data_IF_298691657819
#
_entry.id   IF_298691657819
#
_cell.length_a   1.000
_cell.length_b   1.000
_cell.length_c   1.000
_cell.angle_alpha   90.00
_cell.angle_beta   90.00
_cell.angle_gamma   90.00
#
_symmetry.space_group_name_H-M   'P 1'
#
loop_
_entity.id
_entity.type
_entity.pdbx_description
1 polymer ?
#
# COMPACT_ATOMS: atom_id res chain seq x y z
N UNK A 1 10.89 -2.83 -9.91
CA UNK A 1 9.47 -2.82 -9.58
C UNK A 1 9.25 -1.38 -8.67
N UNK A 2 9.76 -1.60 -7.49
CA UNK A 2 9.07 -0.43 -6.31
C UNK A 2 9.30 1.03 -7.22
N UNK A 3 10.78 0.91 -7.28
CA UNK A 3 11.56 2.23 -7.85
C UNK A 3 11.07 2.37 -9.15
N UNK A 4 10.72 1.52 -10.06
CA UNK A 4 9.81 1.91 -11.22
C UNK A 4 8.50 2.54 -11.18
N UNK A 5 7.91 1.93 -10.21
CA UNK A 5 6.42 2.36 -9.62
C UNK A 5 6.59 3.80 -8.89
N UNK A 6 7.37 4.03 -8.35
CA UNK A 6 7.36 5.58 -7.17
C UNK A 6 8.13 6.34 -8.26
N UNK A 7 8.57 6.22 -9.51
CA UNK A 7 9.31 7.38 -10.07
C UNK A 7 8.16 7.48 -11.55
N UNK A 8 7.58 6.34 -11.76
CA UNK A 8 6.68 6.96 -12.97
C UNK A 8 5.48 7.02 -12.11
N UNK A 9 4.84 6.55 -11.16
CA UNK A 9 3.09 6.97 -11.09
C UNK A 9 3.16 8.49 -10.83
N UNK A 10 4.05 9.16 -9.79
CA UNK A 10 3.65 10.58 -9.72
C UNK A 10 3.91 11.60 -10.49
N UNK A 11 5.09 11.39 -11.54
CA UNK A 11 5.01 11.88 -12.77
C UNK A 11 3.73 11.67 -13.90
N UNK A 12 3.48 10.10 -14.23
CA UNK A 12 2.24 10.08 -15.28
C UNK A 12 1.10 10.36 -14.53
N UNK A 13 0.64 10.68 -13.05
CA UNK A 13 -0.25 11.11 -12.59
C UNK A 13 -0.44 12.80 -12.72
N UNK A 14 0.65 13.40 -12.67
CA UNK A 14 0.79 14.98 -12.55
C UNK A 14 0.51 15.28 -13.82
N UNK A 15 0.69 14.41 -15.11
CA UNK A 15 0.89 14.59 -16.30
C UNK A 15 -0.70 14.27 -16.53
N UNK A 16 -1.51 13.16 -16.03
CA UNK A 16 -2.64 12.74 -16.46
C UNK A 16 -4.07 14.17 -16.08
N UNK A 17 -3.42 14.33 -14.63
CA UNK A 17 -4.11 15.63 -13.88
C UNK A 17 -4.04 16.98 -14.17
N UNK A 18 -3.08 17.31 -15.32
CA UNK A 18 -2.62 18.48 -15.93
C UNK A 18 -3.78 18.51 -17.03
N UNK A 19 -3.46 17.00 -18.01
CA UNK A 19 -4.55 17.31 -19.14
C UNK A 19 -5.98 16.71 -19.08
N UNK A 20 -6.31 16.35 -17.77
CA UNK A 20 -7.91 16.00 -17.33
C UNK A 20 -8.72 16.52 -16.88
N UNK A 21 -7.95 18.24 -15.95
CA UNK A 21 -8.59 18.52 -14.97
C UNK A 21 -9.65 18.26 -13.73
N UNK A 22 -9.11 16.63 -13.75
CA UNK A 22 -10.00 16.37 -12.71
C UNK A 22 -9.86 16.93 -11.29
N UNK A 23 -10.90 17.99 -10.40
CA UNK A 23 -10.47 17.84 -9.20
C UNK A 23 -11.35 17.56 -8.13
N UNK A 24 -10.67 17.02 -7.20
CA UNK A 24 -11.20 15.82 -6.32
C UNK A 24 -11.87 16.72 -5.03
N UNK A 25 -13.11 15.78 -4.96
CA UNK A 25 -14.54 16.33 -4.21
C UNK A 25 -13.86 16.35 -2.31
N UNK A 26 -13.58 17.46 -1.70
CA UNK A 26 -13.46 18.25 -0.83
C UNK A 26 -13.17 17.48 0.19
N UNK A 27 -14.88 16.67 0.17
CA UNK A 27 -14.99 15.71 1.24
C UNK A 27 -14.31 14.03 1.36
N UNK A 28 -13.10 14.13 0.89
CA UNK A 28 -12.21 12.83 0.69
C UNK A 28 -10.72 13.66 1.35
N UNK A 29 -10.73 14.90 1.54
CA UNK A 29 -9.27 15.63 2.01
C UNK A 29 -9.48 15.40 3.46
N UNK A 30 -7.64 15.42 4.55
CA UNK A 30 -8.02 15.04 5.95
C UNK A 30 -8.68 15.97 6.56
N UNK A 31 -9.33 15.34 7.50
CA UNK A 31 -9.97 15.96 8.51
C UNK A 31 -9.18 16.69 9.22
N UNK A 32 -9.64 17.36 10.41
CA UNK A 32 -9.76 18.52 11.24
C UNK A 32 -8.14 18.82 11.53
N UNK A 33 -7.23 20.55 11.32
CA UNK A 33 -6.22 20.65 11.10
C UNK A 33 -5.68 21.48 12.82
N UNK A 34 -6.17 20.78 13.63
CA UNK A 34 -5.64 20.73 15.49
C UNK A 34 -4.98 19.99 15.80
N UNK A 35 -3.82 20.19 15.86
CA UNK A 35 -3.17 19.30 16.68
C UNK A 35 -3.23 19.62 18.48
N UNK A 36 -3.50 17.95 18.96
CA UNK A 36 -4.03 18.43 20.47
C UNK A 36 -2.52 17.50 21.11
N UNK A 37 -1.92 18.20 21.39
CA UNK A 37 -0.48 17.00 22.52
C UNK A 37 -1.29 15.95 22.99
N UNK A 38 -2.42 16.37 23.90
CA UNK A 38 -3.17 14.92 24.35
C UNK A 38 -3.78 14.06 24.01
N UNK A 39 -4.33 14.71 22.47
CA UNK A 39 -4.43 13.15 21.79
C UNK A 39 -3.95 12.58 20.65
N UNK A 40 -2.83 13.14 20.66
CA UNK A 40 -1.36 11.75 20.36
C UNK A 40 -1.03 11.10 20.77
N UNK A 41 -0.94 11.30 22.38
CA UNK A 41 -0.72 10.26 23.21
C UNK A 41 -1.74 9.14 23.77
N UNK A 42 -3.16 9.40 23.15
CA UNK A 42 -4.33 8.40 23.57
C UNK A 42 -4.20 8.11 21.46
N UNK A 43 -3.67 8.35 21.05
CA UNK A 43 -3.22 7.72 19.27
C UNK A 43 -2.64 6.94 19.67
N UNK A 44 -1.76 7.34 19.92
CA UNK A 44 -0.26 6.37 20.19
C UNK A 44 -0.72 4.90 21.46
N UNK A 45 -1.10 5.39 22.21
CA UNK A 45 -1.63 4.12 23.36
C UNK A 45 -2.58 3.33 22.60
N UNK A 46 -3.35 3.87 21.70
CA UNK A 46 -4.77 2.82 21.47
C UNK A 46 -4.20 2.34 20.36
N UNK A 47 -3.27 2.74 19.08
CA UNK A 47 -2.71 2.25 18.41
C UNK A 47 -1.45 1.36 18.69
N UNK A 48 -0.97 1.50 19.37
CA UNK A 48 0.33 0.42 20.38
C UNK A 48 -0.38 -1.04 21.63
N UNK A 49 -2.05 -0.46 21.57
CA UNK A 49 -2.68 -1.46 22.53
C UNK A 49 -3.12 -2.27 20.78
N UNK A 50 -3.65 -2.18 19.94
CA UNK A 50 -4.16 -2.60 18.95
C UNK A 50 -2.69 -3.44 18.16
N UNK A 51 -1.30 -3.05 18.13
CA UNK A 51 -0.11 -4.08 18.02
C UNK A 51 -0.50 -4.88 18.98
N UNK A 52 -0.48 -4.84 19.85
CA UNK A 52 0.34 -5.58 21.36
C UNK A 52 -1.48 -7.19 21.00
N UNK A 53 -2.42 -6.40 21.03
CA UNK A 53 -3.36 -7.62 20.48
C UNK A 53 -3.27 -8.32 19.25
N UNK A 54 -3.23 -7.52 17.89
CA UNK A 54 -3.08 -8.32 16.79
C UNK A 54 -1.51 -8.84 16.90
N UNK A 55 -0.63 -8.52 17.95
CA UNK A 55 0.85 -9.84 18.15
C UNK A 55 -0.02 -10.96 18.83
N UNK A 56 -0.68 -11.00 20.22
CA UNK A 56 -1.31 -11.57 21.05
C UNK A 56 -1.72 -13.08 19.85
N UNK A 57 -2.63 -11.97 19.00
CA UNK A 57 -3.07 -12.76 17.93
C UNK A 57 -2.59 -13.94 17.07
N UNK A 58 -1.20 -13.83 17.13
CA UNK A 58 -0.42 -14.20 15.90
C UNK A 58 -0.58 -13.98 14.62
N UNK A 59 -1.21 -12.83 14.22
CA UNK A 59 -1.58 -12.50 12.98
C UNK A 59 -0.17 -12.25 12.41
N UNK A 60 0.03 -12.23 10.75
CA UNK A 60 0.94 -11.51 9.84
C UNK A 60 0.90 -10.10 10.27
N UNK A 61 1.96 -9.73 10.42
CA UNK A 61 2.31 -7.99 10.62
C UNK A 61 1.00 -7.36 11.48
N UNK A 62 1.58 -7.41 12.54
CA UNK A 62 1.18 -7.33 13.48
C UNK A 62 0.76 -5.38 14.31
N UNK A 63 2.29 -5.32 14.15
CA UNK A 63 2.69 -4.02 13.78
C UNK A 63 1.95 -2.43 13.03
N UNK A 64 1.61 -3.77 11.64
CA UNK A 64 1.08 -2.74 10.66
C UNK A 64 -0.20 -2.84 11.22
N UNK A 65 -0.99 -4.23 11.33
CA UNK A 65 -2.41 -4.17 11.12
C UNK A 65 -3.16 -3.58 11.95
N UNK A 66 -2.12 -3.73 13.48
CA UNK A 66 -3.07 -2.93 14.70
C UNK A 66 -2.89 -1.79 15.01
N UNK A 67 -2.04 -0.60 14.35
CA UNK A 67 -2.45 0.86 14.51
C UNK A 67 -3.69 0.94 13.23
N UNK A 68 -3.61 0.19 12.22
CA UNK A 68 -4.71 0.23 10.73
C UNK A 68 -6.02 0.35 11.36
N UNK A 69 -6.40 -0.78 11.78
CA UNK A 69 -7.89 -1.42 12.47
C UNK A 69 -8.16 -0.14 13.49
N UNK A 70 -6.88 -0.14 14.10
CA UNK A 70 -7.23 1.00 15.37
C UNK A 70 -7.92 2.66 15.12
N UNK A 71 -6.70 2.21 14.06
CA UNK A 71 -7.20 4.00 12.94
C UNK A 71 -8.87 4.33 12.28
N UNK A 72 -8.98 2.96 11.71
CA UNK A 72 -9.97 2.52 11.11
C UNK A 72 -11.64 2.63 11.98
N UNK A 73 -10.85 1.78 13.12
CA UNK A 73 -12.51 2.30 14.11
C UNK A 73 -12.72 3.17 14.62
N UNK A 74 -11.46 4.29 15.05
CA UNK A 74 -11.89 5.71 15.63
C UNK A 74 -12.56 6.44 14.25
N UNK A 75 -12.13 6.34 13.09
CA UNK A 75 -12.51 7.26 12.13
C UNK A 75 -13.99 6.90 11.83
N UNK A 76 -14.66 5.10 11.83
CA UNK A 76 -15.84 5.05 11.46
C UNK A 76 -16.74 5.29 12.64
N UNK A 77 -16.00 5.49 14.16
CA UNK A 77 -16.79 6.15 15.01
C UNK A 77 -17.21 7.46 15.38
N UNK A 78 -16.06 8.31 14.37
CA UNK A 78 -16.19 9.60 14.10
C UNK A 78 -15.40 10.31 14.76
N UNK A 79 -14.41 9.74 15.84
CA UNK A 79 -13.81 10.05 17.16
C UNK A 79 -12.34 10.59 16.04
N UNK A 80 -12.41 12.01 16.05
CA UNK A 80 -11.13 12.65 15.55
C UNK A 80 -10.21 13.13 16.41
N UNK A 81 -9.65 12.70 17.03
CA UNK A 81 -9.17 12.71 18.16
C UNK A 81 -7.19 14.03 18.37
N UNK A 82 -6.65 13.59 17.16
CA UNK A 82 -5.69 14.79 16.65
C UNK A 82 -5.55 14.50 14.94
N UNK A 83 -4.84 15.27 14.52
CA UNK A 83 -4.21 15.43 13.40
C UNK A 83 -2.50 15.06 13.80
N UNK A 84 -2.14 13.89 13.25
CA UNK A 84 -0.25 13.29 13.36
C UNK A 84 0.21 14.71 12.47
N UNK A 85 1.24 15.17 12.79
CA UNK A 85 1.92 16.23 12.59
C UNK A 85 2.58 15.70 11.03
N UNK A 86 2.99 16.59 10.38
CA UNK A 86 3.60 16.83 8.93
C UNK A 86 5.23 16.26 9.64
N UNK A 87 6.07 16.76 10.26
CA UNK A 87 7.24 16.44 10.61
C UNK A 87 7.35 15.09 11.01
N UNK A 88 6.31 14.68 11.94
CA UNK A 88 6.74 12.97 12.44
C UNK A 88 5.92 12.07 11.34
N UNK A 89 5.24 12.63 10.68
CA UNK A 89 5.42 11.87 8.68
C UNK A 89 6.37 11.92 8.36
N UNK A 90 7.20 13.17 8.35
CA UNK A 90 8.27 13.40 7.49
C UNK A 90 9.35 12.67 7.84
N UNK A 91 9.35 12.35 9.73
CA UNK A 91 10.50 11.52 9.60
C UNK A 91 10.18 9.98 9.41
N UNK A 92 8.96 9.69 9.98
CA UNK A 92 8.58 8.21 9.88
C UNK A 92 9.23 7.53 7.81
N UNK A 93 8.75 8.57 7.38
CA UNK A 93 9.26 8.40 5.59
C UNK A 93 10.58 8.18 5.56
N UNK A 94 11.16 9.44 6.04
CA UNK A 94 12.52 9.16 6.13
C UNK A 94 13.46 7.74 7.03
N UNK A 95 12.99 7.21 7.97
CA UNK A 95 13.42 6.15 8.22
C UNK A 95 12.61 4.96 7.94
N UNK A 96 11.34 5.21 6.73
CA UNK A 96 11.06 4.00 6.06
C UNK A 96 12.29 3.70 4.37
N UNK A 97 12.58 5.14 4.28
CA UNK A 97 13.10 5.40 2.98
C UNK A 97 14.79 4.88 3.23
N UNK A 98 15.37 5.06 4.87
CA UNK A 98 16.47 4.57 5.02
C UNK A 98 16.62 3.07 5.16
N UNK A 99 15.47 2.65 5.64
CA UNK A 99 15.20 0.65 5.89
C UNK A 99 15.11 0.47 4.70
N UNK A 100 14.47 1.00 3.65
CA UNK A 100 14.62 0.35 2.23
C UNK A 100 15.90 0.69 1.81
N UNK A 101 16.58 1.84 1.86
CA UNK A 101 17.79 2.15 1.35
C UNK A 101 19.36 1.37 1.81
N UNK A 102 19.27 0.44 2.74
CA UNK A 102 20.26 -0.34 3.36
C UNK A 102 20.06 -1.67 2.85
N UNK A 103 18.53 -1.77 2.29
CA UNK A 103 18.64 -3.45 1.99
C UNK A 103 19.18 -3.60 0.48
N UNK A 104 19.46 -2.62 -0.60
CA UNK A 104 19.75 -2.16 -1.81
C UNK A 104 21.38 -3.09 -1.93
N UNK A 105 20.94 -3.84 -2.54
CA UNK A 105 23.09 -4.94 -2.66
C UNK A 105 23.45 -4.14 -3.81
N UNK A 106 24.75 -3.52 -4.01
CA UNK A 106 24.82 -3.20 -5.44
C UNK A 106 25.60 -4.24 -6.10
N UNK A 107 25.77 -5.44 -5.25
CA UNK A 107 25.92 -6.63 -6.20
C UNK A 107 24.93 -6.92 -7.10
N UNK A 108 23.62 -6.74 -6.74
CA UNK A 108 22.80 -7.12 -7.23
C UNK A 108 22.25 -6.66 -8.65
N UNK A 109 22.81 -5.21 -8.96
CA UNK A 109 22.28 -4.37 -10.22
C UNK A 109 23.42 -4.63 -11.12
N UNK A 110 24.77 -5.55 -11.03
CA UNK A 110 25.78 -5.66 -11.71
C UNK A 110 25.74 -7.44 -12.25
N UNK A 111 24.99 -8.11 -12.07
CA UNK A 111 24.55 -9.69 -11.66
C UNK A 111 24.27 -10.02 -13.32
N UNK A 112 22.90 -9.38 -13.77
CA UNK A 112 21.98 -9.59 -14.44
C UNK A 112 21.16 -8.66 -15.02
N UNK A 113 21.78 -7.71 -15.82
CA UNK A 113 20.66 -6.56 -16.70
C UNK A 113 19.92 -7.21 -17.63
N UNK A 114 20.00 -8.09 -17.89
CA UNK A 114 18.77 -8.89 -18.84
C UNK A 114 17.33 -9.35 -17.78
N UNK A 115 17.86 -9.71 -16.78
CA UNK A 115 16.53 -10.21 -15.74
C UNK A 115 15.85 -9.16 -15.42
N UNK A 116 16.55 -7.87 -15.16
CA UNK A 116 16.22 -6.40 -14.74
C UNK A 116 15.72 -5.94 -15.60
N UNK A 117 16.11 -6.00 -17.00
CA UNK A 117 15.12 -5.38 -18.11
C UNK A 117 13.70 -6.05 -17.97
N UNK A 118 13.57 -7.36 -18.12
CA UNK A 118 12.64 -8.76 -17.82
C UNK A 118 10.99 -8.30 -16.96
N UNK A 119 12.34 -7.76 -15.69
CA UNK A 119 11.27 -7.05 -14.56
C UNK A 119 10.93 -6.25 -14.80
N UNK A 120 11.35 -5.07 -15.44
CA UNK A 120 11.00 -3.78 -15.46
C UNK A 120 10.06 -4.21 -16.77
N UNK A 121 10.07 -4.39 -17.67
CA UNK A 121 8.96 -4.63 -18.93
C UNK A 121 7.63 -5.46 -18.18
N UNK A 122 7.85 -6.35 -17.21
CA UNK A 122 6.61 -6.91 -16.63
C UNK A 122 5.79 -6.17 -15.80
N UNK A 123 6.42 -5.20 -14.87
CA UNK A 123 6.22 -4.24 -14.42
C UNK A 123 5.47 -3.13 -14.76
N UNK A 124 6.18 -2.64 -16.49
CA UNK A 124 5.30 -1.79 -16.84
C UNK A 124 4.01 -2.45 -17.59
N UNK A 125 4.30 -3.66 -17.65
CA UNK A 125 3.20 -4.68 -18.42
C UNK A 125 1.97 -4.32 -16.92
N UNK A 126 2.31 -4.43 -15.99
CA UNK A 126 1.49 -4.60 -14.83
C UNK A 126 0.47 -3.47 -14.14
N UNK A 127 1.62 -2.29 -14.59
CA UNK A 127 0.91 -0.70 -14.10
C UNK A 127 0.12 -0.62 -15.19
N UNK A 128 0.49 -0.56 -17.13
CA UNK A 128 -0.47 -0.30 -17.33
C UNK A 128 -1.93 -0.81 -17.37
N UNK A 129 -1.79 -2.14 -17.10
CA UNK A 129 -3.27 -3.47 -16.96
C UNK A 129 -3.71 -2.46 -15.50
N UNK A 130 -3.39 -2.22 -14.57
CA UNK A 130 -3.57 -1.57 -13.37
C UNK A 130 -4.38 -0.31 -13.72
N UNK A 131 -3.77 0.94 -14.49
CA UNK A 131 -4.47 2.20 -15.05
C UNK A 131 -5.82 1.51 -15.65
N UNK A 132 -5.43 0.78 -16.60
CA UNK A 132 -6.86 0.20 -17.46
C UNK A 132 -8.22 -0.16 -17.14
N UNK A 133 -7.64 -0.76 -15.43
CA UNK A 133 -8.41 -1.69 -15.02
C UNK A 133 -9.22 -0.09 -14.02
N UNK A 134 -8.08 0.75 -13.39
CA UNK A 134 -8.70 1.50 -12.52
C UNK A 134 -9.57 2.78 -13.25
N UNK A 135 -9.44 3.01 -14.28
CA UNK A 135 -10.29 4.00 -15.38
C UNK A 135 -11.22 2.93 -15.50
N UNK A 136 -11.42 1.91 -15.86
CA UNK A 136 -12.87 0.99 -15.90
C UNK A 136 -13.38 1.21 -14.61
N UNK A 137 -12.80 1.22 -13.70
CA UNK A 137 -13.69 1.31 -11.96
C UNK A 137 -13.69 2.70 -11.99
N UNK A 138 -13.42 3.77 -11.86
CA UNK A 138 -14.12 4.84 -12.01
C UNK A 138 -15.24 4.97 -13.05
N UNK A 139 -15.23 4.79 -14.12
CA UNK A 139 -16.51 4.72 -15.16
C UNK A 139 -17.73 3.70 -14.33
N UNK A 140 -17.60 2.71 -13.68
CA UNK A 140 -18.43 1.79 -12.64
C UNK A 140 -18.76 2.50 -11.35
N UNK A 141 -18.19 3.51 -10.95
CA UNK A 141 -18.17 3.90 -9.22
C UNK A 141 -18.45 5.18 -9.11
N UNK A 142 -18.13 6.31 -10.21
CA UNK A 142 -17.71 7.50 -9.89
C UNK A 142 -17.28 8.28 -9.03
N UNK A 143 -16.07 7.24 -8.91
CA UNK A 143 -14.66 7.83 -7.56
C UNK A 143 -14.05 8.36 -8.75
N UNK A 144 -12.80 9.32 -8.36
CA UNK A 144 -11.63 9.90 -9.09
C UNK A 144 -11.03 9.06 -9.42
N UNK A 145 -10.70 9.20 -11.04
CA UNK A 145 -9.92 7.63 -11.26
C UNK A 145 -8.43 7.80 -10.81
N UNK A 146 -7.79 8.95 -10.88
CA UNK A 146 -6.27 9.04 -10.17
C UNK A 146 -6.40 8.29 -8.77
N UNK A 147 -7.90 8.33 -7.82
CA UNK A 147 -7.40 7.56 -6.81
C UNK A 147 -7.80 6.17 -6.81
N UNK A 148 -8.57 5.59 -7.99
CA UNK A 148 -8.52 4.58 -7.76
C UNK A 148 -7.52 3.69 -8.98
N UNK A 149 -6.77 4.29 -9.56
CA UNK A 149 -5.36 3.75 -10.19
C UNK A 149 -4.23 4.12 -9.41
N UNK A 150 -4.19 4.52 -8.48
CA UNK A 150 -3.56 4.53 -7.46
C UNK A 150 -3.96 3.70 -6.79
N UNK A 151 -5.16 3.22 -6.23
CA UNK A 151 -5.21 2.12 -5.24
C UNK A 151 -5.31 0.46 -5.86
N UNK A 152 -5.50 0.46 -7.36
CA UNK A 152 -5.33 -0.58 -8.07
C UNK A 152 -3.67 -0.57 -8.31
N UNK A 153 -3.01 0.09 -8.03
CA UNK A 153 -1.52 0.00 -9.08
C UNK A 153 -0.66 -0.68 -8.34
N UNK A 154 -0.18 -1.82 -8.57
CA UNK A 154 1.10 -2.61 -7.68
C UNK A 154 2.25 -1.62 -7.20
N UNK A 155 2.22 -1.69 -6.01
CA UNK A 155 2.94 -0.59 -5.31
C UNK A 155 2.96 -1.06 -3.51
N UNK A 156 4.03 -0.22 -2.75
CA UNK A 156 3.56 -0.19 -1.12
C UNK A 156 2.57 0.51 -0.64
N UNK A 157 2.30 -0.22 0.38
CA UNK A 157 0.97 0.79 0.78
C UNK A 157 1.36 2.04 1.34
N UNK A 158 2.53 2.35 1.83
CA UNK A 158 3.28 3.03 2.27
C UNK A 158 3.24 4.33 1.14
N UNK A 159 4.14 4.07 0.37
CA UNK A 159 4.38 4.87 -1.09
C UNK A 159 2.71 5.55 -1.86
N UNK A 160 1.78 4.30 -2.02
CA UNK A 160 0.82 4.85 -2.53
C UNK A 160 -0.18 5.47 -1.90
N UNK A 161 -0.14 5.86 -0.05
CA UNK A 161 -0.80 6.02 0.57
C UNK A 161 -0.27 7.77 0.72
N UNK A 162 0.48 7.85 0.54
CA UNK A 162 2.12 9.42 0.53
C UNK A 162 1.37 9.98 -0.63
N UNK A 163 2.02 9.12 -1.99
CA UNK A 163 1.19 9.78 -3.28
C UNK A 163 -0.39 10.38 -3.49
N UNK A 164 -0.95 9.63 -2.99
CA UNK A 164 -2.32 10.23 -2.40
C UNK A 164 -2.86 11.35 -1.96
N UNK A 165 -1.75 11.70 -0.57
CA UNK A 165 -1.56 12.29 -0.11
C UNK A 165 -1.23 13.36 -0.49
N UNK A 166 0.45 13.59 -1.39
CA UNK A 166 0.52 14.56 -1.77
C UNK A 166 -0.04 15.17 -3.04
N UNK A 167 -0.68 14.41 -3.66
CA UNK A 167 -2.02 14.70 -4.96
C UNK A 167 -3.10 15.02 -4.23
N UNK A 168 -3.54 15.44 -3.24
CA UNK A 168 -4.46 15.75 -2.55
C UNK A 168 -5.55 14.99 -2.93
N UNK A 169 -5.09 13.51 -3.18
CA UNK A 169 -6.45 12.49 -3.49
C UNK A 169 -6.80 11.55 -2.37
N UNK A 170 -8.19 10.73 -2.46
CA UNK A 170 -8.47 10.09 -1.31
C UNK A 170 -7.53 8.91 -0.62
N UNK A 171 -6.69 9.51 -0.11
CA UNK A 171 -5.23 8.82 0.60
C UNK A 171 -6.34 7.43 1.62
N UNK A 172 -7.02 7.29 2.22
CA UNK A 172 -7.78 6.39 3.08
C UNK A 172 -8.11 5.29 1.81
N UNK A 173 -9.04 5.77 0.77
CA UNK A 173 -9.39 5.06 -0.11
C UNK A 173 -8.38 3.99 -0.57
N UNK A 174 -7.25 4.61 -1.05
CA UNK A 174 -6.05 4.22 -1.33
C UNK A 174 -5.23 3.15 -0.63
N UNK A 175 -5.35 3.05 0.92
CA UNK A 175 -4.86 2.76 1.52
C UNK A 175 -5.94 1.22 1.84
N UNK A 176 -7.20 1.51 1.86
CA UNK A 176 -8.19 0.81 1.93
C UNK A 176 -8.17 -0.45 1.07
N UNK A 177 -8.13 0.05 -0.48
CA UNK A 177 -7.72 -0.95 -1.70
C UNK A 177 -6.35 -1.70 -1.61
N UNK A 178 -5.64 -1.24 -0.85
CA UNK A 178 -4.29 -2.10 -0.72
C UNK A 178 -3.92 -2.61 0.11
N UNK A 179 -4.53 -2.15 1.36
CA UNK A 179 -5.36 -3.66 2.43
C UNK A 179 -5.90 -4.88 1.84
N UNK A 180 -7.00 -4.31 1.38
CA UNK A 180 -7.64 -5.48 1.01
C UNK A 180 -7.09 -6.55 0.00
N UNK A 181 -6.34 -5.59 -0.89
CA UNK A 181 -5.33 -6.31 -2.04
C UNK A 181 -4.58 -7.23 -1.14
N UNK A 182 -3.85 -6.89 0.16
CA UNK A 182 -2.81 -7.86 1.15
C UNK A 182 -3.55 -9.17 1.57
N UNK A 183 -4.59 -8.75 2.36
CA UNK A 183 -5.78 -9.67 2.74
C UNK A 183 -6.19 -10.89 1.88
N UNK A 184 -6.72 -10.00 0.31
CA UNK A 184 -7.34 -11.05 -0.70
C UNK A 184 -5.82 -11.90 -1.02
N UNK A 185 -4.84 -11.78 -1.20
CA UNK A 185 -2.99 -12.87 -1.20
C UNK A 185 -3.18 -13.38 0.00
N UNK A 186 -3.20 -13.13 0.96
CA UNK A 186 -2.90 -13.81 2.13
C UNK A 186 -4.06 -15.22 2.32
N UNK A 187 -5.20 -14.46 2.03
CA UNK A 187 -6.24 -15.98 2.05
C UNK A 187 -6.33 -16.60 1.40
N UNK A 188 -6.18 -16.01 -0.07
CA UNK A 188 -5.89 -17.27 -1.77
C UNK A 188 -4.27 -17.64 -2.17
N UNK A 189 -3.35 -17.08 -1.49
CA UNK A 189 -2.08 -17.71 -2.21
C UNK A 189 -1.88 -18.76 -0.41
N UNK A 190 -2.34 -19.11 0.12
CA UNK A 190 -2.20 -20.18 1.12
C UNK A 190 -2.96 -21.41 1.04
N UNK A 191 -4.16 -21.26 0.83
CA UNK A 191 -4.51 -22.37 0.28
C UNK A 191 -4.16 -22.63 -1.65
N UNK A 192 -4.02 -21.77 -1.97
CA UNK A 192 -3.31 -22.16 -3.63
C UNK A 192 -1.90 -22.76 -3.63
N UNK A 193 -0.98 -22.37 -2.59
CA UNK A 193 0.21 -23.29 -2.70
C UNK A 193 0.08 -24.39 -1.40
N UNK A 194 -0.99 -24.80 -0.90
CA UNK A 194 -1.27 -25.99 -0.76
C UNK A 194 -1.82 -26.97 -1.83
N UNK A 195 -2.94 -26.36 -2.37
CA UNK A 195 -3.51 -26.76 -3.56
C UNK A 195 -1.98 -27.34 -4.68
N UNK A 196 -1.30 -26.57 -5.18
CA UNK A 196 -0.12 -26.89 -6.07
C UNK A 196 0.85 -27.90 -5.66
N UNK A 197 1.27 -27.48 -3.97
CA UNK A 197 2.58 -28.38 -3.73
C UNK A 197 2.23 -29.41 -3.21
N UNK A 198 0.65 -30.21 -3.28
CA UNK A 198 0.20 -31.48 -3.07
C UNK A 198 0.66 -32.60 -3.99
N UNK A 199 0.85 -32.32 -5.43
CA UNK A 199 1.23 -33.03 -6.61
C UNK A 199 2.82 -33.49 -6.12
N UNK A 200 3.31 -32.91 -6.06
CA UNK A 200 4.77 -32.83 -6.69
C UNK A 200 5.87 -34.28 -5.58
N UNK A 201 4.71 -34.31 -4.44
CA UNK A 201 4.92 -34.86 -2.69
C UNK A 201 4.69 -36.71 -3.36
N UNK A 202 3.60 -36.71 -4.11
CA UNK A 202 3.07 -37.90 -4.79
C UNK A 202 4.18 -38.92 -5.42
N UNK A 203 4.91 -37.93 -6.45
CA UNK A 203 5.75 -38.72 -7.54
C UNK A 203 6.96 -38.81 -6.81
N UNK A 204 7.58 -38.11 -6.03
CA UNK A 204 8.94 -38.63 -5.29
C UNK A 204 8.41 -39.74 -4.42
N UNK A 205 7.71 -40.11 -4.07
CA UNK A 205 7.68 -41.18 -2.81
C UNK A 205 7.61 -42.93 -3.39
N UNK A 206 7.70 -42.90 -5.13
CA UNK A 206 7.59 -44.29 -5.94
C UNK A 206 9.11 -44.68 -6.37
N UNK A 207 10.05 -43.57 -6.16
CA UNK A 207 11.12 -44.63 -6.70
C UNK A 207 11.81 -44.88 -5.99
N UNK A 208 12.32 -46.37 -6.09
CA UNK A 208 12.80 -47.54 -5.41
C UNK A 208 14.55 -47.23 -5.72
N UNK A 209 14.85 -47.49 -4.56
CA UNK A 209 15.95 -46.70 -3.95
C UNK A 209 17.06 -47.75 -4.72
#
# INVERSE_FOLDING_TARGET
>A
RLVLVVVCLPFGMQWFQSHWGLHVNSSLLPGPRLMQWPGIFYLALATGAGALLMHALKRNNPWFMGPLLVAMALTLAGVQWTAVPSEMSNMAQLFIGISLGVRFKREFVRTAPKWLLSVAMGTLGMMLLSVVFGWALAWGTGLHPATLILGTSPGGIAEMAITAKVLELGAPVVTAFQVCRLIAVLLIVAPLYKWVALPEQAERTDLPQ
#
